data_IF_610182981255
#
_entry.id   IF_610182981255
#
_cell.length_a   1.000
_cell.length_b   1.000
_cell.length_c   1.000
_cell.angle_alpha   90.00
_cell.angle_beta   90.00
_cell.angle_gamma   90.00
#
_symmetry.space_group_name_H-M   'P 1'
#
loop_
_entity.id
_entity.type
_entity.pdbx_description
1 polymer ?
#
# COMPACT_ATOMS: atom_id res chain seq x y z
N UNK A 1 38.11 34.94 -27.75
CA UNK A 1 36.48 34.30 -27.33
C UNK A 1 35.16 35.50 -27.13
N UNK A 2 34.68 35.22 -28.36
CA UNK A 2 34.15 36.25 -28.02
C UNK A 2 32.45 36.21 -27.09
N UNK A 3 31.95 37.08 -26.75
CA UNK A 3 30.57 36.83 -26.23
C UNK A 3 29.35 36.24 -26.48
N UNK A 4 29.48 35.71 -27.33
CA UNK A 4 28.38 34.69 -28.16
C UNK A 4 29.05 33.40 -27.66
N UNK A 5 30.11 33.14 -27.66
CA UNK A 5 30.35 31.67 -27.38
C UNK A 5 30.26 31.13 -25.58
N UNK A 6 30.68 32.48 -24.78
CA UNK A 6 30.65 32.20 -23.78
C UNK A 6 29.11 31.96 -23.10
N UNK A 7 28.04 32.52 -23.77
CA UNK A 7 26.44 32.65 -23.48
C UNK A 7 26.03 31.12 -23.76
N UNK A 8 26.44 30.70 -24.92
CA UNK A 8 25.86 29.12 -25.30
C UNK A 8 26.70 28.08 -24.98
N UNK A 9 27.55 28.98 -24.04
CA UNK A 9 28.45 27.94 -22.89
C UNK A 9 27.62 27.52 -21.59
N UNK A 10 26.82 28.50 -20.81
CA UNK A 10 26.42 29.23 -20.16
C UNK A 10 25.02 28.12 -20.31
N UNK A 11 24.06 28.27 -21.50
CA UNK A 11 22.84 27.69 -21.64
C UNK A 11 22.94 25.88 -21.92
N UNK A 12 24.35 25.63 -22.22
CA UNK A 12 24.74 24.33 -22.46
C UNK A 12 24.63 23.47 -20.86
N UNK A 13 25.22 24.53 -19.95
CA UNK A 13 25.46 23.88 -18.74
C UNK A 13 24.59 23.77 -18.25
N UNK A 14 23.70 24.83 -18.17
CA UNK A 14 22.03 24.86 -17.68
C UNK A 14 20.72 23.84 -18.21
N UNK A 15 21.60 23.32 -19.55
CA UNK A 15 20.43 22.47 -19.82
C UNK A 15 21.45 21.14 -19.66
N UNK A 16 22.93 20.90 -19.47
CA UNK A 16 23.03 19.51 -19.04
C UNK A 16 22.71 19.38 -17.13
N UNK A 17 22.86 20.65 -16.77
CA UNK A 17 22.34 20.14 -15.02
C UNK A 17 20.62 20.09 -14.84
N UNK A 18 19.80 20.40 -16.27
CA UNK A 18 18.38 20.24 -15.60
C UNK A 18 18.30 18.47 -16.11
N UNK A 19 19.02 18.27 -17.35
CA UNK A 19 19.19 16.97 -17.59
C UNK A 19 19.70 15.64 -16.45
N UNK A 20 20.32 16.19 -16.03
CA UNK A 20 20.68 15.46 -14.66
C UNK A 20 19.86 15.30 -13.29
N UNK A 21 18.90 16.37 -13.31
CA UNK A 21 18.07 16.76 -12.33
C UNK A 21 17.04 15.66 -13.05
N UNK A 22 16.57 15.52 -13.86
CA UNK A 22 15.64 15.09 -14.37
C UNK A 22 16.11 13.28 -14.38
N UNK A 23 17.19 13.08 -14.75
CA UNK A 23 17.20 11.60 -14.77
C UNK A 23 17.44 10.98 -13.17
N UNK A 24 17.70 11.56 -11.91
CA UNK A 24 17.78 11.35 -10.82
C UNK A 24 16.32 11.19 -10.20
N UNK A 25 15.70 12.35 -10.40
CA UNK A 25 13.63 12.22 -10.28
C UNK A 25 13.29 10.80 -11.17
N UNK A 26 13.65 10.72 -12.24
CA UNK A 26 13.13 9.44 -13.13
C UNK A 26 13.35 8.31 -12.15
N UNK A 27 15.43 8.20 -11.46
CA UNK A 27 15.61 7.12 -10.57
C UNK A 27 14.78 7.16 -9.41
N UNK A 28 14.60 7.71 -8.54
CA UNK A 28 13.84 7.99 -7.42
C UNK A 28 12.27 7.48 -8.10
N UNK A 29 11.78 7.85 -9.11
CA UNK A 29 10.85 7.30 -9.29
C UNK A 29 10.21 6.11 -9.54
N UNK A 30 10.95 5.65 -10.10
CA UNK A 30 11.56 3.84 -10.34
C UNK A 30 11.41 3.41 -9.41
N UNK A 31 12.39 3.47 -8.50
CA UNK A 31 12.92 3.28 -6.77
C UNK A 31 11.04 2.93 -6.01
N UNK A 32 10.25 4.17 -6.50
CA UNK A 32 9.10 4.57 -5.42
C UNK A 32 8.08 3.64 -5.66
N UNK A 33 7.76 3.28 -7.31
CA UNK A 33 7.24 2.73 -7.75
C UNK A 33 7.23 1.08 -7.60
N UNK A 34 8.20 0.49 -7.46
CA UNK A 34 9.12 -0.84 -6.91
C UNK A 34 8.92 -1.02 -5.46
N UNK A 35 9.09 -0.03 -4.68
CA UNK A 35 8.67 -0.80 -3.84
C UNK A 35 6.92 0.10 -2.86
N UNK A 36 5.97 0.34 -4.27
CA UNK A 36 4.58 0.24 -3.87
C UNK A 36 4.45 -0.75 -4.43
N UNK A 37 4.75 -1.38 -5.42
CA UNK A 37 4.31 -2.70 -5.52
C UNK A 37 5.02 -3.78 -4.87
N UNK A 38 5.77 -3.71 -4.29
CA UNK A 38 6.35 -4.65 -2.84
C UNK A 38 5.22 -4.45 -1.83
N UNK A 39 4.90 -3.42 -1.12
CA UNK A 39 4.12 -3.15 -0.13
C UNK A 39 2.91 -3.54 -0.77
N UNK A 40 1.98 -3.81 -2.04
CA UNK A 40 0.98 -4.17 -2.23
C UNK A 40 0.69 -5.55 -2.11
N UNK A 41 1.79 -6.39 -2.89
CA UNK A 41 1.79 -7.83 -2.84
C UNK A 41 1.97 -8.37 -1.33
N UNK A 42 3.25 -7.48 -0.57
CA UNK A 42 2.83 -7.91 1.34
C UNK A 42 1.44 -7.81 1.54
N UNK A 43 0.75 -6.61 1.51
CA UNK A 43 -0.17 -6.65 1.75
C UNK A 43 -1.39 -7.21 1.53
N UNK A 44 -1.47 -7.89 0.41
CA UNK A 44 -2.63 -9.08 -0.05
C UNK A 44 -2.19 -10.48 0.80
N UNK A 45 -0.90 -10.96 0.82
CA UNK A 45 -0.44 -11.88 1.42
C UNK A 45 -1.11 -11.59 2.97
N UNK A 46 -0.84 -10.69 3.62
CA UNK A 46 -1.36 -10.69 4.88
C UNK A 46 -2.59 -10.25 5.29
N UNK A 47 -3.44 -10.01 4.27
CA UNK A 47 -5.10 -9.66 3.92
C UNK A 47 -5.45 -11.73 3.53
N UNK A 48 -5.00 -12.41 2.91
CA UNK A 48 -4.78 -13.91 3.13
C UNK A 48 -4.61 -14.33 4.47
N UNK A 49 -3.75 -13.82 4.84
CA UNK A 49 -3.37 -14.79 6.55
C UNK A 49 -4.31 -14.28 7.26
N UNK A 50 -4.97 -12.99 7.20
CA UNK A 50 -5.91 -12.26 8.31
C UNK A 50 -7.47 -13.19 7.95
N UNK A 51 -7.65 -13.56 6.42
CA UNK A 51 -9.05 -13.89 6.17
C UNK A 51 -9.11 -15.48 7.01
N UNK A 52 -7.90 -16.22 6.89
CA UNK A 52 -7.99 -17.81 7.49
C UNK A 52 -7.83 -17.87 9.09
N UNK A 53 -7.37 -16.92 9.46
CA UNK A 53 -7.12 -16.79 11.01
C UNK A 53 -9.00 -16.00 11.18
N UNK A 54 -8.94 -15.29 10.59
CA UNK A 54 -10.45 -14.63 10.86
C UNK A 54 -11.65 -16.12 10.64
N UNK A 55 -11.74 -16.92 9.68
CA UNK A 55 -12.26 -18.29 9.58
C UNK A 55 -12.19 -19.05 10.43
N UNK A 56 -10.52 -19.43 11.01
CA UNK A 56 -10.40 -20.28 12.75
C UNK A 56 -11.34 -19.58 13.31
N UNK A 57 -10.70 -19.02 13.45
CA UNK A 57 -11.42 -17.87 15.31
C UNK A 57 -13.36 -17.98 15.05
N UNK A 58 -14.13 -18.15 13.84
CA UNK A 58 -15.70 -17.81 13.72
C UNK A 58 -15.91 -19.22 13.92
N UNK A 59 -14.91 -20.41 12.91
CA UNK A 59 -15.34 -21.63 13.62
C UNK A 59 -15.39 -22.15 14.66
N UNK A 60 -14.30 -22.13 15.81
CA UNK A 60 -13.77 -22.01 17.20
C UNK A 60 -15.03 -21.11 17.77
N UNK A 61 -15.69 -19.74 17.54
CA UNK A 61 -17.03 -19.69 18.56
C UNK A 61 -17.91 -20.72 18.16
N UNK A 62 -18.34 -20.68 16.91
CA UNK A 62 -19.62 -21.35 16.19
C UNK A 62 -19.62 -22.49 17.32
N UNK A 63 -18.35 -23.55 17.09
CA UNK A 63 -18.58 -24.75 17.77
C UNK A 63 -18.07 -25.16 19.16
N UNK A 64 -17.93 -23.81 19.42
CA UNK A 64 -18.02 -23.54 21.33
C UNK A 64 -19.52 -23.19 21.39
N UNK A 65 -19.94 -24.22 22.83
CA UNK A 65 -21.18 -23.79 23.56
C UNK A 65 -21.44 -22.90 24.32
N UNK A 66 -20.28 -22.29 24.85
CA UNK A 66 -19.93 -20.91 25.56
C UNK A 66 -20.45 -19.78 24.64
N UNK A 67 -20.15 -19.79 23.35
CA UNK A 67 -20.64 -18.87 22.54
C UNK A 67 -21.96 -18.68 21.83
N UNK A 68 -22.92 -19.20 22.49
CA UNK A 68 -23.78 -19.41 21.57
C UNK A 68 -25.44 -19.13 22.60
N UNK A 69 -25.04 -18.19 23.49
CA UNK A 69 -26.16 -17.27 24.33
C UNK A 69 -26.31 -16.58 23.90
N UNK A 70 -28.04 -16.66 23.05
CA UNK A 70 -28.79 -15.52 22.74
C UNK A 70 -29.17 -15.47 21.03
N UNK A 71 -29.37 -16.59 20.12
CA UNK A 71 -29.96 -16.29 19.11
C UNK A 71 -31.84 -16.30 19.67
N UNK A 72 -31.77 -14.69 19.54
CA UNK A 72 -33.41 -14.25 19.35
C UNK A 72 -33.20 -13.77 17.87
N UNK A 73 -33.34 -15.07 16.86
CA UNK A 73 -34.02 -14.57 15.33
C UNK A 73 -34.40 -13.58 14.82
N UNK A 74 -33.19 -13.10 14.23
CA UNK A 74 -32.94 -12.63 12.65
C UNK A 74 -31.75 -12.63 11.89
N UNK A 75 -31.30 -13.32 10.74
CA UNK A 75 -32.06 -12.84 9.80
C UNK A 75 -32.13 -11.83 9.52
N UNK A 76 -30.74 -11.21 8.41
CA UNK A 76 -29.94 -9.80 8.38
C UNK A 76 -28.86 -9.47 9.23
N UNK A 77 -28.01 -10.30 9.72
CA UNK A 77 -27.04 -9.78 9.98
C UNK A 77 -25.61 -9.88 9.43
N UNK A 78 -25.45 -9.14 8.41
CA UNK A 78 -24.05 -8.62 7.60
C UNK A 78 -23.41 -7.50 8.74
N UNK A 79 -23.44 -7.47 9.90
CA UNK A 79 -22.95 -6.40 10.60
C UNK A 79 -22.59 -6.09 11.92
N UNK A 80 -23.09 -7.27 12.71
CA UNK A 80 -22.64 -7.56 13.73
C UNK A 80 -21.26 -7.94 14.63
N UNK A 81 -20.29 -8.49 14.15
CA UNK A 81 -18.91 -8.33 14.28
C UNK A 81 -18.02 -6.84 14.22
N UNK A 82 -19.29 -5.96 14.73
CA UNK A 82 -18.31 -4.59 14.85
C UNK A 82 -17.91 -4.62 16.70
N UNK A 83 -18.15 -4.96 17.29
CA UNK A 83 -18.42 -4.45 19.12
C UNK A 83 -17.38 -6.20 19.79
N UNK A 84 -16.20 -6.73 18.84
CA UNK A 84 -15.42 -7.35 19.61
C UNK A 84 -13.95 -7.35 19.50
N UNK A 85 -13.57 -6.22 19.45
CA UNK A 85 -11.88 -6.05 19.81
C UNK A 85 -11.63 -4.45 20.02
N UNK A 86 -10.98 -3.89 21.04
CA UNK A 86 -10.86 -2.43 21.47
C UNK A 86 -10.23 -1.44 20.59
#
# INVERSE_FOLDING_TARGET
MDAVDAENQVELEEKYDFNNQMLELQHTLEDLSARVVAVKEENLKLKSENQVLGQYIENLMSASNVFQTTDTKTKESKGFVSLLIP
#
